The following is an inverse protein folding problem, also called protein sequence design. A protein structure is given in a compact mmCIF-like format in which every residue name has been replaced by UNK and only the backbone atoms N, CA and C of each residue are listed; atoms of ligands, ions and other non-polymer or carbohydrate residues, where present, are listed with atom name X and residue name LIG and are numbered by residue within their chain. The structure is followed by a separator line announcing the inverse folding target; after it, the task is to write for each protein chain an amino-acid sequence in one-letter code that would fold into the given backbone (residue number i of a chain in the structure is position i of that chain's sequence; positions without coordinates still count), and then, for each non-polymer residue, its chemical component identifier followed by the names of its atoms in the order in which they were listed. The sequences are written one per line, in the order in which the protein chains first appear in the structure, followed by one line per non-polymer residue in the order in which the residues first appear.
data_IF_971075554353
#
_entry.id   IF_971075554353
#
_cell.length_a   1.000
_cell.length_b   1.000
_cell.length_c   1.000
_cell.angle_alpha   90.00
_cell.angle_beta   90.00
_cell.angle_gamma   90.00
#
_symmetry.space_group_name_H-M   'P 1'
#
loop_
_entity.id
_entity.type
_entity.pdbx_description
1 polymer ?
#
# COMPACT_ATOMS: atom_id res chain seq x y z
N UNK A 1 12.90 -20.98 -5.81
CA UNK A 1 12.71 -19.52 -6.44
C UNK A 1 11.71 -18.47 -6.13
N UNK A 2 10.43 -18.42 -5.70
CA UNK A 2 9.08 -17.95 -5.72
C UNK A 2 9.50 -17.04 -4.51
N UNK A 3 10.43 -17.32 -3.42
CA UNK A 3 11.11 -17.11 -2.67
C UNK A 3 10.52 -15.37 -1.97
N UNK A 4 11.94 -14.98 -3.69
CA UNK A 4 12.54 -13.39 -3.79
C UNK A 4 11.34 -12.43 -4.16
N UNK A 5 9.85 -13.36 -4.89
CA UNK A 5 9.18 -12.31 -5.46
C UNK A 5 8.15 -11.54 -4.45
N UNK A 6 7.82 -12.99 -3.32
CA UNK A 6 7.08 -12.68 -1.77
C UNK A 6 7.90 -11.25 -1.44
N UNK A 7 8.99 -11.26 -1.29
CA UNK A 7 9.95 -10.35 0.04
C UNK A 7 9.94 -9.15 -0.99
N UNK A 8 9.91 -9.03 -2.29
CA UNK A 8 9.87 -8.03 -2.80
C UNK A 8 8.16 -6.89 -2.81
N UNK A 9 7.10 -8.01 -2.89
CA UNK A 9 5.74 -7.91 -2.37
C UNK A 9 5.84 -6.89 -0.83
N UNK A 10 6.63 -8.28 -0.10
CA UNK A 10 6.58 -6.90 1.47
C UNK A 10 7.04 -5.89 1.23
N UNK A 11 8.03 -5.48 0.59
CA UNK A 11 9.00 -4.53 0.96
C UNK A 11 7.85 -3.25 0.54
N UNK A 12 7.30 -3.40 -1.47
CA UNK A 12 6.37 -2.88 -1.19
C UNK A 12 5.00 -2.10 -0.20
N UNK A 13 4.80 -3.20 -0.22
CA UNK A 13 3.56 -2.90 1.09
C UNK A 13 3.97 -2.18 2.40
N UNK A 14 4.97 -2.32 2.60
CA UNK A 14 5.90 -1.85 3.90
C UNK A 14 5.64 0.12 3.64
N UNK A 15 6.55 0.23 2.54
CA UNK A 15 6.90 1.75 1.68
C UNK A 15 5.32 2.25 1.63
N UNK A 16 4.45 1.43 1.13
CA UNK A 16 3.28 1.86 0.47
C UNK A 16 2.38 2.50 2.10
N UNK A 17 2.38 1.81 2.96
CA UNK A 17 2.20 1.95 4.55
C UNK A 17 2.47 3.34 4.59
N UNK A 18 4.20 3.22 4.63
CA UNK A 18 4.89 4.43 5.15
C UNK A 18 3.69 5.84 4.50
N UNK A 19 4.50 5.89 2.65
CA UNK A 19 3.77 7.14 2.49
C UNK A 19 2.26 6.91 3.07
N UNK A 20 1.22 6.19 3.08
CA UNK A 20 0.06 6.44 3.55
C UNK A 20 0.07 7.20 4.90
N UNK A 21 0.40 6.74 5.83
CA UNK A 21 0.41 7.00 6.96
C UNK A 21 1.29 8.27 6.96
N UNK A 22 2.35 9.27 6.44
CA UNK A 22 3.20 10.37 6.05
C UNK A 22 2.51 11.23 5.35
N UNK A 23 1.35 11.13 4.59
CA UNK A 23 0.02 11.39 3.60
C UNK A 23 -0.25 12.79 4.52
N UNK A 24 -1.15 13.94 4.44
CA UNK A 24 -1.50 14.87 4.74
C UNK A 24 -2.85 14.68 4.90
N UNK A 25 -3.51 13.59 4.29
CA UNK A 25 -5.21 12.74 3.70
C UNK A 25 -5.61 12.68 5.18
N UNK A 26 -6.73 12.90 5.19
CA UNK A 26 -7.68 12.72 6.13
C UNK A 26 -7.58 11.37 6.75
N UNK A 27 -8.30 11.20 8.04
CA UNK A 27 -7.89 9.97 8.55
C UNK A 27 -8.48 8.34 8.27
N UNK A 28 -9.52 8.84 7.53
CA UNK A 28 -10.80 7.88 7.10
C UNK A 28 -10.14 7.87 5.89
N UNK A 29 -9.68 8.14 5.10
CA UNK A 29 -8.48 7.69 3.42
C UNK A 29 -7.85 6.88 4.07
N UNK A 30 -7.01 7.45 4.72
CA UNK A 30 -5.47 6.54 5.15
C UNK A 30 -5.89 5.41 6.30
N UNK A 31 -7.29 4.96 6.49
CA UNK A 31 -7.52 3.47 6.83
C UNK A 31 -8.52 2.79 5.09
N UNK A 32 -9.06 3.33 4.60
CA UNK A 32 -9.58 2.89 3.62
C UNK A 32 -8.36 2.34 2.64
N UNK A 33 -7.27 2.88 2.72
CA UNK A 33 -6.27 2.79 1.72
C UNK A 33 -5.16 1.71 2.42
N UNK A 34 -5.03 1.98 3.93
CA UNK A 34 -4.46 0.50 4.58
C UNK A 34 -5.03 -0.46 4.48
N UNK A 35 -6.15 -0.71 4.74
CA UNK A 35 -7.20 -1.67 4.47
C UNK A 35 -7.04 -2.55 3.06
N UNK A 36 -6.96 -1.47 2.12
CA UNK A 36 -7.21 -2.21 0.86
C UNK A 36 -5.71 -3.03 0.24
N UNK A 37 -4.54 -1.89 0.46
CA UNK A 37 -2.93 -2.88 0.74
C UNK A 37 -3.21 -3.96 0.91
N UNK A 38 -3.49 -3.72 2.54
CA UNK A 38 -3.61 -5.14 2.93
C UNK A 38 -4.34 -6.65 2.73
N UNK A 39 -5.74 -6.16 2.28
CA UNK A 39 -6.38 -7.05 1.78
C UNK A 39 -5.55 -7.83 0.33
N UNK A 40 -5.19 -6.37 -0.61
CA UNK A 40 -4.71 -7.24 -1.89
C UNK A 40 -3.38 -6.88 -1.78
N UNK A 41 -2.18 -6.99 -1.11
CA UNK A 41 -0.66 -6.89 -1.11
C UNK A 41 -0.18 -6.56 -2.90
N UNK A 42 -0.79 -7.38 -3.78
CA UNK A 42 -0.50 -6.88 -5.14
C UNK A 42 -1.41 -5.97 -5.53
N UNK A 43 -2.35 -5.61 -5.88
CA UNK A 43 -3.04 -4.54 -6.16
C UNK A 43 -3.57 -3.67 -5.62
N UNK A 44 -3.24 -3.71 -4.43
CA UNK A 44 -3.31 -2.31 -3.05
C UNK A 44 -2.52 -1.44 -3.31
N UNK A 45 -1.11 -1.58 -3.45
CA UNK A 45 -0.05 -0.99 -3.64
C UNK A 45 0.09 -0.25 -5.23
N UNK A 46 -0.51 -0.98 -5.94
CA UNK A 46 -1.07 0.01 -7.47
C UNK A 46 -2.28 0.92 -7.53
N UNK A 47 -3.08 0.04 -6.88
CA UNK A 47 -4.32 1.22 -7.18
C UNK A 47 -3.98 2.29 -5.64
N UNK A 48 -3.12 1.90 -4.56
CA UNK A 48 -2.71 3.15 -4.10
C UNK A 48 -1.83 4.61 -5.31
N UNK A 49 -1.13 3.78 -5.55
CA UNK A 49 0.05 4.73 -6.65
C UNK A 49 -1.13 5.77 -7.68
N UNK A 50 -1.85 4.96 -8.34
CA UNK A 50 -2.70 5.44 -9.17
C UNK A 50 -4.19 5.99 -8.84
N UNK A 51 -4.96 6.12 -7.60
CA UNK A 51 -5.79 6.66 -7.04
C UNK A 51 -5.88 7.45 -5.78
N UNK A 52 -4.95 6.49 -5.29
CA UNK A 52 -5.00 6.65 -3.98
C UNK A 52 -3.58 8.37 -3.45
N UNK A 53 -2.80 8.12 -4.53
CA UNK A 53 -1.84 9.39 -4.27
C UNK A 53 -1.45 10.58 -4.26
N UNK A 54 -2.50 11.00 -5.26
CA UNK A 54 -3.22 12.28 -5.18
C UNK A 54 -3.28 13.14 -4.15
#
# INVERSE_FOLDING_TARGET
MATVFWLIILIIDIVVLLDIIRSNKDFEKKILWTIAVILLPVLGPILYYVMGKK
#
